data_IF_806172854591
#
_entry.id   IF_806172854591
#
_cell.length_a   1.000
_cell.length_b   1.000
_cell.length_c   1.000
_cell.angle_alpha   90.00
_cell.angle_beta   90.00
_cell.angle_gamma   90.00
#
_symmetry.space_group_name_H-M   'P 1'
#
loop_
_entity.id
_entity.type
_entity.pdbx_description
1 polymer ?
#
# COMPACT_ATOMS: atom_id res chain seq x y z
N UNK A 1 8.29 -12.99 -21.08
CA UNK A 1 8.10 -12.23 -19.78
C UNK A 1 7.34 -10.63 -20.21
N UNK A 2 5.88 -10.76 -19.52
CA UNK A 2 4.97 -9.15 -19.94
C UNK A 2 5.66 -8.31 -19.47
N UNK A 3 5.06 -7.19 -19.64
CA UNK A 3 6.05 -5.83 -20.34
C UNK A 3 4.73 -4.95 -20.05
N UNK A 4 4.23 -4.27 -18.93
CA UNK A 4 3.73 -3.01 -18.14
C UNK A 4 4.05 -1.87 -18.42
N UNK A 5 3.93 -0.96 -19.18
CA UNK A 5 4.10 0.19 -18.73
C UNK A 5 3.71 1.10 -18.88
N UNK A 6 3.20 1.28 -17.00
CA UNK A 6 1.66 2.33 -16.66
C UNK A 6 2.20 3.76 -17.33
N UNK A 7 3.59 4.06 -17.20
CA UNK A 7 3.74 5.39 -17.34
C UNK A 7 3.22 5.58 -18.70
N UNK A 8 2.89 5.32 -19.90
CA UNK A 8 2.71 5.68 -21.34
C UNK A 8 1.62 5.79 -21.06
N UNK A 9 0.25 5.48 -20.37
CA UNK A 9 -1.53 6.10 -19.83
C UNK A 9 -1.20 7.09 -18.51
N UNK A 10 -0.36 6.71 -17.45
CA UNK A 10 -0.80 7.87 -16.47
C UNK A 10 0.62 8.97 -15.52
N UNK A 11 0.48 10.04 -15.14
CA UNK A 11 0.90 10.51 -14.73
C UNK A 11 1.47 10.32 -13.07
N UNK A 12 2.86 10.05 -12.95
CA UNK A 12 3.19 10.42 -11.65
C UNK A 12 2.17 11.26 -10.33
N UNK A 13 1.93 11.00 -9.25
CA UNK A 13 1.28 12.28 -8.33
C UNK A 13 2.17 12.94 -8.16
N UNK A 14 2.15 13.97 -7.14
CA UNK A 14 2.94 15.09 -6.66
C UNK A 14 2.80 15.06 -5.29
N UNK A 15 2.12 14.41 -4.58
CA UNK A 15 2.36 14.75 -2.81
C UNK A 15 1.61 13.23 -2.47
N UNK A 16 1.68 13.03 -1.08
CA UNK A 16 1.00 11.86 -0.44
C UNK A 16 -0.25 12.00 0.05
N UNK A 17 -1.15 10.93 -0.34
CA UNK A 17 -2.47 10.68 -0.11
C UNK A 17 -2.85 10.20 0.95
N UNK A 18 -3.60 11.26 1.85
CA UNK A 18 -4.08 10.70 2.77
C UNK A 18 -5.91 11.42 3.82
N UNK A 19 -6.39 10.60 4.61
CA UNK A 19 -7.66 11.69 5.33
C UNK A 19 -7.79 10.91 6.45
N UNK A 20 -8.63 12.04 7.28
CA UNK A 20 -8.50 11.73 8.63
C UNK A 20 -10.14 10.19 8.78
N UNK A 21 -10.11 9.61 9.60
CA UNK A 21 -10.67 8.83 9.86
C UNK A 21 -11.20 8.74 11.79
N UNK A 22 -11.91 9.58 11.71
CA UNK A 22 -12.18 10.26 13.26
C UNK A 22 -12.83 8.64 13.96
N UNK A 23 -12.80 8.61 14.70
CA UNK A 23 -11.82 9.01 16.09
C UNK A 23 -10.18 7.97 16.16
N UNK A 24 -10.27 7.03 14.85
CA UNK A 24 -9.07 6.07 14.65
C UNK A 24 -7.97 6.61 14.31
N UNK A 25 -8.38 7.30 13.78
CA UNK A 25 -6.85 8.18 12.72
C UNK A 25 -6.79 8.67 11.78
N UNK A 26 -5.36 8.88 11.23
CA UNK A 26 -5.70 9.41 9.97
C UNK A 26 -5.09 8.04 8.95
N UNK A 27 -5.80 7.87 7.66
CA UNK A 27 -5.52 6.89 6.72
C UNK A 27 -4.93 7.38 5.54
N UNK A 28 -3.50 6.27 5.30
CA UNK A 28 -2.75 6.93 3.80
C UNK A 28 -3.47 5.98 3.04
N UNK A 29 -2.86 6.39 1.77
CA UNK A 29 -3.62 5.59 0.58
C UNK A 29 -1.83 5.58 -0.13
N UNK A 30 -1.96 3.93 -0.76
CA UNK A 30 -0.56 4.38 -1.69
C UNK A 30 -1.27 3.11 -3.25
N UNK A 31 -0.85 2.79 -4.22
CA UNK A 31 -1.65 2.43 -5.33
C UNK A 31 -0.76 1.06 -5.31
N UNK A 32 -1.24 -0.20 -5.57
CA UNK A 32 -0.12 -0.84 -5.86
C UNK A 32 1.33 -0.96 -5.84
N UNK A 33 2.08 -0.47 -6.66
CA UNK A 33 3.29 -0.17 -6.65
C UNK A 33 4.13 0.30 -5.86
N UNK A 34 3.51 1.23 -5.05
CA UNK A 34 3.87 2.05 -4.12
C UNK A 34 4.23 1.08 -2.78
N UNK A 35 3.55 -0.08 -2.69
CA UNK A 35 3.90 -1.43 -1.83
C UNK A 35 5.03 -1.18 -1.48
N UNK A 36 5.42 -1.77 -2.87
CA UNK A 36 7.67 -1.82 -2.43
C UNK A 36 8.38 -0.87 -2.11
N UNK A 37 7.79 0.52 -2.04
CA UNK A 37 8.80 1.94 -1.26
C UNK A 37 8.10 1.82 0.36
N UNK A 38 9.26 1.23 0.84
CA UNK A 38 9.04 1.35 2.83
C UNK A 38 8.82 3.50 2.75
N UNK A 39 9.18 3.68 1.49
CA UNK A 39 9.83 5.32 2.53
C UNK A 39 8.65 5.84 2.05
N UNK A 40 7.80 5.50 1.41
CA UNK A 40 6.27 6.34 1.39
C UNK A 40 5.25 5.67 2.41
N UNK A 41 5.78 4.35 3.02
CA UNK A 41 5.21 4.54 4.05
C UNK A 41 5.35 4.96 5.36
N UNK A 42 6.48 4.75 5.54
CA UNK A 42 7.61 5.70 6.45
C UNK A 42 6.91 6.91 6.46
N UNK A 43 6.71 7.98 5.54
CA UNK A 43 6.59 9.64 4.94
C UNK A 43 5.03 9.86 5.57
N UNK A 44 3.88 8.71 5.20
CA UNK A 44 2.50 8.51 5.55
C UNK A 44 2.18 8.46 6.99
N UNK A 45 2.90 7.59 7.78
CA UNK A 45 3.11 7.38 9.10
C UNK A 45 3.46 8.29 10.40
N UNK A 46 4.46 8.63 9.85
CA UNK A 46 5.33 9.56 10.62
C UNK A 46 4.92 10.93 10.16
N UNK A 47 4.39 11.56 9.10
CA UNK A 47 4.40 13.25 8.76
C UNK A 47 2.97 13.17 8.48
N UNK A 48 1.88 12.45 8.46
CA UNK A 48 0.60 12.11 8.28
C UNK A 48 0.26 11.48 9.17
N UNK A 49 1.31 10.74 10.46
CA UNK A 49 0.17 10.19 11.09
C UNK A 49 -0.73 9.34 10.88
N UNK A 50 -0.34 8.62 9.74
CA UNK A 50 -1.31 7.95 9.54
C UNK A 50 -1.27 6.10 10.46
N UNK A 51 -2.26 5.62 10.80
CA UNK A 51 -2.52 4.39 11.74
C UNK A 51 -2.79 3.20 10.97
N UNK A 52 -4.01 3.48 9.54
CA UNK A 52 -3.92 2.60 8.68
C UNK A 52 -3.16 3.21 7.14
N UNK A 53 -2.80 2.53 6.24
CA UNK A 53 -2.16 2.20 4.98
C UNK A 53 -3.10 1.54 4.62
N UNK A 54 -3.56 1.94 3.44
CA UNK A 54 -4.40 1.81 2.02
C UNK A 54 -4.23 1.18 1.29
N UNK A 55 -3.51 -0.56 0.22
CA UNK A 55 -2.93 -0.21 -0.66
C UNK A 55 -4.34 -0.98 -1.86
N UNK A 56 -5.05 -0.20 -2.57
CA UNK A 56 -5.73 -0.89 -3.68
C UNK A 56 -4.50 -1.28 -4.86
N UNK A 57 -4.62 -2.82 -5.48
CA UNK A 57 -3.66 -3.14 -6.14
C UNK A 57 -3.72 -4.16 -6.63
N UNK A 58 -3.32 -4.74 -8.23
CA UNK A 58 -3.53 -5.79 -8.61
C UNK A 58 -2.36 -6.67 -9.22
N UNK A 59 -1.52 -7.19 -7.93
CA UNK A 59 -0.48 -7.91 -8.14
C UNK A 59 -0.84 -9.09 -9.37
N UNK A 60 0.14 -9.37 -10.38
CA UNK A 60 0.17 -10.75 -10.98
C UNK A 60 0.31 -11.64 -10.25
N UNK A 61 -0.06 -12.98 -10.88
CA UNK A 61 0.03 -14.46 -10.40
C UNK A 61 1.82 -14.84 -10.24
N UNK A 62 2.77 -13.86 -11.02
CA UNK A 62 4.01 -14.30 -10.91
C UNK A 62 4.90 -13.58 -9.95
N UNK A 63 4.26 -12.50 -9.27
CA UNK A 63 4.57 -11.31 -7.86
C UNK A 63 4.02 -11.31 -6.94
N UNK A 64 3.19 -12.05 -7.28
CA UNK A 64 1.78 -11.68 -6.00
C UNK A 64 1.97 -13.23 -5.29
N UNK A 65 2.29 -14.21 -5.06
CA UNK A 65 2.51 -15.43 -4.74
C UNK A 65 3.75 -14.74 -3.49
N UNK A 66 5.21 -14.82 -4.16
CA UNK A 66 6.17 -14.03 -2.95
C UNK A 66 6.76 -13.24 -2.36
N UNK A 67 4.98 -11.89 -3.06
CA UNK A 67 5.62 -10.65 -2.36
C UNK A 67 4.28 -10.02 -2.30
N UNK A 68 3.22 -9.88 -2.34
CA UNK A 68 1.94 -9.30 -1.82
C UNK A 68 1.63 -9.29 0.01
N UNK A 69 1.44 -10.66 0.80
CA UNK A 69 1.24 -11.02 1.94
C UNK A 69 2.43 -10.47 2.57
N UNK A 70 3.45 -10.64 2.20
CA UNK A 70 5.11 -9.99 2.76
C UNK A 70 5.40 -8.70 3.12
N UNK A 71 4.64 -8.03 1.53
CA UNK A 71 5.19 -6.53 1.91
C UNK A 71 4.23 -6.21 2.49
N UNK A 72 2.56 -6.47 2.72
CA UNK A 72 1.52 -5.79 3.43
C UNK A 72 1.75 -5.81 4.88
N UNK A 73 2.68 -7.06 5.35
CA UNK A 73 3.49 -7.47 6.78
C UNK A 73 4.23 -6.39 7.16
N UNK A 74 5.45 -6.30 6.14
CA UNK A 74 5.97 -5.51 6.34
C UNK A 74 5.69 -4.41 6.55
N UNK A 75 4.99 -3.75 5.93
CA UNK A 75 4.49 -2.35 5.93
C UNK A 75 3.83 -2.09 7.30
N UNK A 76 2.84 -3.03 8.04
CA UNK A 76 2.21 -3.10 8.74
C UNK A 76 3.24 -3.02 10.22
N UNK A 77 3.94 -4.15 10.37
CA UNK A 77 5.29 -4.46 11.69
C UNK A 77 6.20 -3.36 11.64
N UNK A 78 6.86 -2.31 10.30
CA UNK A 78 7.65 -1.71 10.48
C UNK A 78 7.54 -0.34 11.03
N UNK A 79 5.97 -0.09 10.87
CA UNK A 79 5.30 1.48 10.84
C UNK A 79 4.42 1.11 11.87
N UNK A 80 3.96 0.03 12.62
CA UNK A 80 3.15 -0.75 13.65
C UNK A 80 1.80 0.38 13.69
N UNK A 81 1.25 -0.24 12.29
CA UNK A 81 -0.13 0.71 11.67
C UNK A 81 -0.99 -0.84 10.94
N UNK A 82 -2.26 -0.75 11.23
CA UNK A 82 -2.95 -1.58 10.19
C UNK A 82 -2.17 -1.11 8.93
N UNK A 83 -2.38 -2.53 8.03
CA UNK A 83 -2.40 -2.65 6.66
C UNK A 83 -3.64 -3.10 5.92
N UNK A 84 -4.43 -2.51 4.83
CA UNK A 84 -5.74 -3.28 4.04
C UNK A 84 -4.89 -2.97 2.44
N UNK A 85 -4.94 -4.51 2.30
CA UNK A 85 -4.40 -4.74 0.81
C UNK A 85 -6.03 -4.73 -0.10
N UNK A 86 -6.51 -3.99 -0.86
CA UNK A 86 -7.10 -4.63 -1.75
C UNK A 86 -7.26 -4.98 -3.27
N UNK A 87 -7.46 -6.26 -3.58
CA UNK A 87 -7.04 -6.71 -5.32
C UNK A 87 -8.03 -7.18 -5.51
N UNK A 88 -8.93 -6.97 -7.02
CA UNK A 88 -9.77 -7.47 -7.84
C UNK A 88 -9.30 -9.15 -7.97
N UNK A 89 -10.54 -9.35 -8.07
CA UNK A 89 -10.64 -10.92 -8.05
C UNK A 89 -9.99 -11.33 -8.68
N UNK A 90 -9.22 -12.91 -8.85
CA UNK A 90 -8.44 -13.43 -9.83
C UNK A 90 -9.66 -13.84 -11.26
N UNK A 91 -9.43 -13.64 -12.11
CA UNK A 91 -10.14 -14.01 -13.54
C UNK A 91 -10.41 -15.69 -13.26
N UNK A 92 -11.79 -16.41 -13.45
CA UNK A 92 -11.62 -17.57 -13.59
C UNK A 92 -11.14 -18.14 -14.98
N UNK A 93 -10.34 -19.21 -15.02
CA UNK A 93 -10.07 -19.63 -16.37
C UNK A 93 -10.91 -19.84 -17.65
N UNK A 94 -12.25 -19.84 -17.66
CA UNK A 94 -13.38 -19.79 -18.47
C UNK A 94 -13.31 -18.22 -19.06
N UNK A 95 -13.12 -17.05 -18.09
CA UNK A 95 -12.73 -15.79 -19.14
C UNK A 95 -11.62 -15.35 -18.93
N UNK A 96 -10.27 -15.81 -18.53
CA UNK A 96 -8.97 -15.47 -18.90
C UNK A 96 -8.69 -15.82 -20.49
N UNK A 97 -8.90 -14.58 -21.01
CA UNK A 97 -8.57 -14.79 -22.76
C UNK A 97 -6.57 -14.23 -22.79
N UNK A 98 -6.48 -14.07 -24.07
CA UNK A 98 -5.13 -13.85 -24.36
C UNK A 98 -5.02 -12.39 -24.28
N UNK A 99 -4.28 -11.77 -23.42
CA UNK A 99 -3.70 -9.94 -23.15
C UNK A 99 -4.34 -9.58 -21.80
N UNK A 100 -5.21 -10.45 -21.37
CA UNK A 100 -6.16 -10.19 -19.93
C UNK A 100 -4.91 -9.96 -18.52
N UNK A 101 -5.23 -8.87 -18.04
CA UNK A 101 -3.97 -8.82 -16.83
C UNK A 101 -4.14 -10.01 -15.84
N UNK A 102 -3.05 -10.87 -15.33
CA UNK A 102 -3.52 -12.40 -14.47
C UNK A 102 -3.58 -11.67 -13.27
N UNK A 103 -4.32 -11.27 -12.71
CA UNK A 103 -4.29 -10.71 -11.60
C UNK A 103 -4.25 -11.95 -10.30
N UNK A 104 -3.57 -11.42 -9.45
CA UNK A 104 -3.73 -12.56 -7.84
C UNK A 104 -4.64 -13.00 -7.49
N UNK A 105 -5.06 -11.89 -6.83
CA UNK A 105 -6.11 -11.82 -5.46
C UNK A 105 -5.41 -11.53 -4.42
N UNK A 106 -6.22 -12.15 -3.36
CA UNK A 106 -5.68 -12.05 -2.16
C UNK A 106 -5.86 -10.64 -1.56
N UNK A 107 -6.93 -10.01 -1.21
CA UNK A 107 -7.37 -8.66 -0.24
C UNK A 107 -6.69 -9.50 0.99
N UNK A 108 -6.19 -8.55 1.78
CA UNK A 108 -6.05 -8.60 2.66
C UNK A 108 -6.07 -7.57 4.15
N UNK A 109 -6.06 -8.10 5.75
CA UNK A 109 -6.15 -7.27 6.29
C UNK A 109 -5.10 -7.58 7.55
N UNK A 110 -4.12 -6.68 8.02
CA UNK A 110 -3.14 -7.25 8.58
C UNK A 110 -3.02 -6.07 9.94
N UNK A 111 -2.66 -6.68 10.91
CA UNK A 111 -2.71 -6.25 12.37
C UNK A 111 -1.03 -5.18 12.18
N UNK A 112 -1.48 -4.34 13.43
CA UNK A 112 -0.20 -3.47 14.04
C UNK A 112 1.07 -4.71 14.16
N UNK A 113 0.90 -5.55 14.61
CA UNK A 113 2.06 -6.43 14.95
C UNK A 113 2.86 -7.38 13.54
N UNK A 114 1.73 -6.99 12.56
CA UNK A 114 2.35 -8.00 11.21
C UNK A 114 1.32 -9.14 10.90
N UNK A 115 1.05 -9.35 11.90
CA UNK A 115 -0.51 -10.63 11.93
C UNK A 115 -1.44 -10.65 10.88
N UNK A 116 -1.90 -11.49 10.22
CA UNK A 116 -2.93 -11.57 8.87
C UNK A 116 -3.79 -11.71 9.98
N UNK A 117 -5.01 -10.59 9.63
CA UNK A 117 -6.15 -10.75 10.64
C UNK A 117 -7.23 -11.50 9.90
N UNK A 118 -7.14 -11.27 8.42
CA UNK A 118 -8.02 -11.59 7.49
C UNK A 118 -7.40 -12.08 6.32
N UNK A 119 -7.88 -12.73 5.30
CA UNK A 119 -7.56 -12.61 3.75
C UNK A 119 -8.30 -13.65 3.04
N UNK A 120 -8.98 -12.68 2.27
CA UNK A 120 -9.13 -13.69 0.53
C UNK A 120 -8.38 -14.74 0.09
N UNK A 121 -9.09 -15.76 -1.08
CA UNK A 121 -8.01 -16.04 -1.54
C UNK A 121 -8.28 -15.23 -3.45
N UNK A 122 -7.68 -16.44 -4.05
CA UNK A 122 -8.27 -15.37 -5.40
C UNK A 122 -9.90 -14.87 -6.29
N UNK A 123 -10.67 -15.91 -5.02
CA UNK A 123 -12.74 -15.61 -5.76
C UNK A 123 -12.90 -14.29 -5.26
N UNK A 124 -13.64 -13.76 -6.00
CA UNK A 124 -14.48 -13.01 -5.32
C UNK A 124 -15.20 -12.83 -4.01
N UNK A 125 -15.15 -11.56 -3.43
CA UNK A 125 -15.46 -11.50 -1.84
C UNK A 125 -15.82 -10.40 -0.97
N UNK A 126 -15.42 -10.55 0.26
CA UNK A 126 -15.60 -9.43 0.91
C UNK A 126 -14.60 -9.52 2.13
N UNK A 127 -14.17 -8.57 3.42
CA UNK A 127 -13.44 -8.83 4.56
C UNK A 127 -14.12 -8.12 5.50
N UNK A 128 -14.63 -8.35 6.37
CA UNK A 128 -15.17 -7.46 7.30
C UNK A 128 -14.56 -7.60 8.40
N UNK A 129 -13.45 -6.37 8.81
CA UNK A 129 -12.41 -6.43 10.04
C UNK A 129 -12.80 -5.64 11.15
N UNK A 130 -13.02 -5.77 12.30
CA UNK A 130 -12.60 -4.68 13.11
C UNK A 130 -11.31 -4.11 13.80
N UNK A 131 -11.14 -2.58 13.41
CA UNK A 131 -9.94 -2.03 13.97
C UNK A 131 -9.46 -1.61 14.97
N UNK A 132 -8.70 -2.10 16.39
CA UNK A 132 -8.82 -1.21 17.51
C UNK A 132 -7.71 -0.16 17.51
N UNK A 133 -7.58 1.37 17.52
CA UNK A 133 -6.87 2.20 18.01
C UNK A 133 -5.51 1.81 18.98
N UNK A 134 -6.30 1.05 19.99
CA UNK A 134 -5.78 1.08 21.30
C UNK A 134 -4.48 -0.26 20.88
N UNK A 135 -4.69 -1.20 19.86
CA UNK A 135 -3.64 -2.44 19.60
C UNK A 135 -2.35 -1.72 19.16
N UNK A 136 -2.49 -0.53 18.00
CA UNK A 136 -1.52 0.50 17.56
C UNK A 136 -1.01 1.21 18.76
N UNK A 137 -1.35 2.05 19.64
CA UNK A 137 -1.12 2.37 20.56
C UNK A 137 -0.17 1.61 21.81
N UNK A 138 -0.92 0.38 22.04
CA UNK A 138 -0.01 -0.22 23.32
C UNK A 138 1.23 -1.54 22.31
N UNK A 139 1.30 -1.45 20.88
CA UNK A 139 2.78 -1.77 20.40
C UNK A 139 3.20 -0.62 20.23
N UNK A 140 3.24 0.14 20.00
CA UNK A 140 3.95 1.61 20.03
C UNK A 140 4.77 1.72 21.68
N UNK A 141 4.28 1.66 22.60
CA UNK A 141 4.52 1.90 23.29
C UNK A 141 5.12 0.38 24.27
N UNK A 142 5.42 -0.93 23.66
CA UNK A 142 5.93 -2.00 23.60
C UNK A 142 7.16 -2.35 23.47
N UNK A 143 7.53 -1.33 21.89
CA UNK A 143 8.84 -1.75 20.89
C UNK A 143 8.35 -0.04 20.51
N UNK A 144 8.98 0.89 21.12
CA UNK A 144 8.84 2.37 20.86
C UNK A 144 10.43 2.86 19.62
N UNK A 145 9.78 2.05 18.78
CA UNK A 145 11.08 2.28 17.51
C UNK A 145 10.87 3.88 16.93
N UNK A 146 9.49 4.63 17.07
CA UNK A 146 9.85 5.64 16.42
C UNK A 146 10.79 6.38 17.17
N UNK A 147 11.32 6.41 18.67
CA UNK A 147 12.15 7.67 19.32
C UNK A 147 13.65 6.73 19.13
N UNK A 148 13.29 5.57 18.95
CA UNK A 148 14.75 5.39 18.37
C UNK A 148 15.87 4.81 17.28
N UNK A 149 14.71 5.61 16.49
CA UNK A 149 15.35 5.95 15.32
C UNK A 149 16.63 6.80 15.28
N UNK A 150 17.50 6.83 14.56
CA UNK A 150 18.91 7.75 14.17
C UNK A 150 18.99 8.92 13.66
N UNK A 151 17.63 9.42 13.77
CA UNK A 151 17.50 10.68 12.61
C UNK A 151 18.58 11.96 13.26
N UNK A 152 19.15 12.59 11.93
CA UNK A 152 20.01 13.65 12.35
C UNK A 152 21.29 12.99 12.79
N UNK A 153 21.23 12.10 13.50
CA UNK A 153 22.79 11.36 13.93
C UNK A 153 23.37 10.70 12.88
N UNK A 154 22.77 9.59 12.38
CA UNK A 154 22.89 8.67 11.20
C UNK A 154 22.30 8.91 9.63
N UNK A 155 21.30 9.35 9.84
CA UNK A 155 20.67 9.18 8.78
C UNK A 155 19.55 10.67 8.79
N UNK A 156 18.62 10.79 7.48
CA UNK A 156 17.67 11.38 7.79
C UNK A 156 16.97 11.32 8.04
N UNK A 157 15.69 11.77 8.43
CA UNK A 157 14.56 11.56 8.58
C UNK A 157 13.30 11.27 7.05
N UNK A 158 12.85 10.32 6.40
CA UNK A 158 11.98 10.19 4.91
C UNK A 158 10.84 11.55 5.07
N UNK A 159 11.35 12.69 4.58
CA UNK A 159 10.39 13.44 4.29
C UNK A 159 9.70 13.57 3.04
N UNK A 160 8.46 13.77 2.49
CA UNK A 160 7.65 14.37 1.86
C UNK A 160 8.21 15.33 1.17
N UNK A 161 8.73 15.19 -0.43
CA UNK A 161 8.94 16.76 -0.92
C UNK A 161 7.91 16.70 -2.36
N UNK A 162 6.88 17.70 -2.24
CA UNK A 162 6.18 18.39 -3.29
C UNK A 162 6.97 18.50 -4.72
N UNK A 163 6.44 17.65 -5.66
CA UNK A 163 7.06 17.63 -7.06
C UNK A 163 6.25 18.91 -7.91
N UNK A 164 6.54 19.30 -8.98
CA UNK A 164 6.08 19.99 -9.53
C UNK A 164 5.51 18.97 -10.67
N UNK A 165 4.36 18.39 -10.69
CA UNK A 165 3.49 17.79 -11.88
C UNK A 165 3.52 17.50 -13.26
N UNK A 166 3.67 16.86 -13.96
CA UNK A 166 3.81 16.76 -15.17
C UNK A 166 3.11 17.58 -16.28
N UNK A 167 3.24 18.49 -16.95
CA UNK A 167 2.34 18.74 -17.53
C UNK A 167 2.65 17.58 -19.20
N UNK A 168 1.23 17.04 -19.22
CA UNK A 168 0.57 16.00 -19.91
C UNK A 168 0.30 16.95 -21.41
N UNK A 169 0.72 17.12 -22.06
CA UNK A 169 0.89 17.97 -23.81
C UNK A 169 0.26 16.72 -24.32
N UNK A 170 -1.39 16.63 -24.61
CA UNK A 170 -2.10 15.74 -25.17
C UNK A 170 -1.36 15.01 -27.05
N UNK A 171 -1.44 13.88 -27.06
CA UNK A 171 -0.43 13.39 -28.09
C UNK A 171 -1.36 14.33 -29.20
N UNK A 172 0.09 14.55 -29.91
CA UNK A 172 -0.06 15.46 -31.15
C UNK A 172 -1.04 14.33 -31.83
N UNK A 173 -1.79 15.10 -32.92
CA UNK A 173 -2.88 14.01 -33.55
C UNK A 173 -2.85 14.07 -35.12
N UNK A 174 -1.45 13.39 -35.43
CA UNK A 174 -1.44 13.48 -36.39
C UNK A 174 -0.64 11.81 -37.17
N UNK A 175 -1.81 11.54 -37.95
CA UNK A 175 -2.22 10.66 -39.39
C UNK A 175 -2.49 9.36 -38.83
#
# INVERSE_FOLDING_TARGET
GMIFRESDTLCAGTSLTSFPLAPFGNVGVGICYDLRFAEMALALTQQRQCRLLCYPGAFNKTTGPPHWSLLLRARALDNQVYVIGCSPAALPPSVSGEGEYPVYGHSTVIGPYGDVLAELGGAPGAIFASLERRHVDLFRKQVPTSVQKRFGEVYTQVTEVRGSGCMHQPPDKEV
#
